data_IF_814607466206
#
_entry.id   IF_814607466206
#
_cell.length_a   1.000
_cell.length_b   1.000
_cell.length_c   1.000
_cell.angle_alpha   90.00
_cell.angle_beta   90.00
_cell.angle_gamma   90.00
#
_symmetry.space_group_name_H-M   'P 1'
#
loop_
_entity.id
_entity.type
_entity.pdbx_description
1 polymer ?
#
# COMPACT_ATOMS: atom_id res chain seq x y z
N UNK A 1 -9.21 -10.25 4.75
CA UNK A 1 -8.57 -9.10 4.76
C UNK A 1 -7.52 -9.32 3.17
N UNK A 2 -7.49 -8.05 2.97
CA UNK A 2 -6.21 -7.90 1.99
C UNK A 2 -4.87 -8.19 2.64
N UNK A 3 -3.70 -8.77 2.05
CA UNK A 3 -2.62 -8.99 2.44
C UNK A 3 -2.12 -7.99 1.66
N UNK A 4 -0.98 -7.06 3.10
CA UNK A 4 0.00 -6.15 1.99
C UNK A 4 1.35 -6.49 2.35
N UNK A 5 1.78 -6.00 1.26
CA UNK A 5 3.39 -6.86 0.84
C UNK A 5 4.59 -5.30 0.43
N UNK A 6 5.66 -5.30 1.40
CA UNK A 6 6.38 -4.23 0.73
C UNK A 6 7.41 -4.57 -0.19
N UNK A 7 7.41 -6.43 -0.26
CA UNK A 7 8.23 -7.14 -0.78
C UNK A 7 7.63 -7.14 -2.44
N UNK A 8 7.63 -6.35 -3.23
CA UNK A 8 6.96 -6.48 -4.74
C UNK A 8 7.56 -8.11 -5.90
N UNK A 9 6.74 -9.19 -5.79
CA UNK A 9 7.29 -10.34 -6.13
C UNK A 9 8.28 -9.73 -7.52
N UNK A 10 9.25 -10.67 -8.00
CA UNK A 10 9.90 -10.07 -9.21
C UNK A 10 9.31 -10.62 -10.59
N UNK A 11 8.35 -11.21 -10.29
CA UNK A 11 7.36 -11.92 -11.35
C UNK A 11 6.72 -10.65 -11.90
N UNK A 12 6.29 -9.79 -10.86
CA UNK A 12 5.18 -8.80 -11.18
C UNK A 12 5.90 -7.35 -11.67
N UNK A 13 7.63 -7.55 -11.18
CA UNK A 13 8.55 -6.15 -11.23
C UNK A 13 7.71 -5.31 -12.37
N UNK A 14 8.13 -6.14 -13.88
CA UNK A 14 7.90 -5.45 -15.64
C UNK A 14 6.18 -4.78 -15.29
N UNK A 15 5.41 -5.61 -14.75
CA UNK A 15 3.86 -4.92 -14.50
C UNK A 15 3.98 -3.78 -13.38
N UNK A 16 4.57 -3.77 -12.83
CA UNK A 16 4.34 -2.83 -11.69
C UNK A 16 5.35 -1.47 -12.45
N UNK A 17 6.77 -1.97 -12.68
CA UNK A 17 7.16 -0.41 -13.13
C UNK A 17 6.80 -0.05 -14.52
N UNK A 18 6.03 -1.01 -15.24
CA UNK A 18 5.04 0.19 -16.79
C UNK A 18 3.67 0.66 -15.70
N UNK A 19 3.28 0.62 -14.76
CA UNK A 19 2.23 1.18 -14.32
C UNK A 19 2.11 2.36 -13.37
N UNK A 20 3.88 2.54 -12.87
CA UNK A 20 4.25 3.71 -12.00
C UNK A 20 4.62 4.63 -13.02
N UNK A 21 4.94 4.29 -14.08
CA UNK A 21 5.64 4.63 -14.78
C UNK A 21 4.80 6.00 -15.87
N UNK A 22 3.62 5.26 -15.83
CA UNK A 22 2.16 5.46 -16.85
C UNK A 22 1.67 6.49 -15.77
N UNK A 23 1.09 6.03 -14.76
CA UNK A 23 1.08 6.88 -13.38
C UNK A 23 1.70 8.28 -13.15
N UNK A 24 2.98 8.39 -13.17
CA UNK A 24 3.90 9.60 -13.39
C UNK A 24 3.78 10.21 -14.18
N UNK A 25 2.98 9.70 -15.55
CA UNK A 25 2.32 10.81 -16.75
C UNK A 25 0.94 11.31 -16.85
N UNK A 26 0.03 11.29 -15.11
CA UNK A 26 -1.02 11.44 -15.22
C UNK A 26 -1.17 12.83 -14.53
N UNK A 27 -2.45 13.98 -14.62
CA UNK A 27 -2.11 14.85 -13.97
C UNK A 27 -2.10 14.51 -11.99
N UNK A 28 -2.17 13.23 -11.47
CA UNK A 28 -2.15 13.20 -10.33
C UNK A 28 -0.82 13.39 -10.05
N UNK A 29 0.30 13.08 -10.55
CA UNK A 29 1.70 13.03 -10.29
C UNK A 29 2.10 14.65 -10.67
N UNK A 30 1.71 15.63 -10.56
CA UNK A 30 2.09 16.89 -11.27
C UNK A 30 2.76 17.52 -10.32
N UNK A 31 2.33 17.32 -9.29
CA UNK A 31 3.91 17.79 -8.08
C UNK A 31 4.78 16.90 -7.43
N UNK A 32 4.46 15.48 -7.79
CA UNK A 32 5.20 15.00 -6.85
C UNK A 32 5.94 13.66 -7.72
N UNK A 33 7.32 12.87 -7.90
CA UNK A 33 7.72 11.66 -8.51
C UNK A 33 7.03 10.49 -7.49
N UNK A 34 5.97 9.73 -7.87
CA UNK A 34 5.70 8.65 -7.35
C UNK A 34 6.49 7.06 -7.06
N UNK A 35 6.49 6.56 -6.28
CA UNK A 35 7.04 5.40 -6.19
C UNK A 35 6.11 4.10 -5.81
N UNK A 36 6.54 3.25 -5.93
CA UNK A 36 5.48 2.01 -5.35
C UNK A 36 6.67 1.68 -4.36
N UNK A 37 5.65 1.44 -3.10
CA UNK A 37 5.83 0.93 -1.62
C UNK A 37 5.75 -0.39 -1.56
N UNK A 38 4.31 -0.53 -2.11
CA UNK A 38 3.81 -1.77 -1.39
C UNK A 38 2.79 -2.22 -2.50
N UNK A 39 2.40 -3.93 -2.54
CA UNK A 39 1.48 -4.50 -3.00
C UNK A 39 0.39 -5.24 -2.50
N UNK A 40 -0.66 -4.82 -2.55
CA UNK A 40 -1.73 -5.68 -2.24
C UNK A 40 -2.06 -7.05 -2.64
N UNK A 41 -2.36 -7.89 -2.08
CA UNK A 41 -2.54 -9.13 -2.66
C UNK A 41 -1.71 -10.13 -3.88
N UNK A 42 -0.23 -9.81 -3.12
CA UNK A 42 1.00 -10.17 -4.67
C UNK A 42 0.29 -11.67 -5.19
N UNK A 43 -0.35 -12.66 -4.37
CA UNK A 43 -0.64 -13.91 -4.70
C UNK A 43 -1.83 -14.03 -5.92
N UNK A 44 -2.26 -12.98 -5.19
CA UNK A 44 -3.89 -12.97 -6.69
C UNK A 44 -3.83 -12.21 -7.95
N UNK A 45 -2.23 -11.20 -7.19
CA UNK A 45 -1.83 -10.29 -9.00
C UNK A 45 -1.02 -12.00 -9.74
N UNK A 46 -0.20 -12.44 -8.99
CA UNK A 46 0.35 -13.61 -9.49
C UNK A 46 -0.25 -14.65 -10.66
N UNK A 47 -2.16 -14.59 -10.22
CA UNK A 47 -2.68 -15.76 -10.52
C UNK A 47 -3.90 -14.44 -11.98
N UNK A 48 -4.37 -13.57 -11.12
CA UNK A 48 -4.80 -12.33 -12.38
C UNK A 48 -3.68 -11.56 -12.68
N UNK A 49 -3.45 -11.75 -14.06
CA UNK A 49 -2.81 -10.81 -15.06
C UNK A 49 -3.08 -9.91 -15.44
N UNK A 50 -4.07 -9.37 -15.16
CA UNK A 50 -4.72 -8.25 -15.53
C UNK A 50 -4.58 -6.91 -14.55
N UNK A 51 -4.83 -7.66 -13.34
CA UNK A 51 -5.00 -6.21 -12.14
C UNK A 51 -4.25 -6.38 -11.56
N UNK A 52 -3.73 -5.04 -10.50
CA UNK A 52 -2.79 -4.51 -10.06
C UNK A 52 -3.06 -3.87 -8.65
N UNK A 53 -3.29 -4.09 -7.55
CA UNK A 53 -3.50 -3.02 -6.22
C UNK A 53 -2.07 -2.39 -5.95
N UNK A 54 -1.94 -1.49 -5.91
CA UNK A 54 -0.17 -1.03 -5.48
C UNK A 54 -0.69 0.37 -4.67
N UNK A 55 0.42 0.47 -3.85
CA UNK A 55 0.70 1.28 -2.89
C UNK A 55 1.73 2.31 -3.37
N UNK A 56 1.15 3.16 -3.58
CA UNK A 56 2.15 4.91 -4.52
C UNK A 56 2.56 5.46 -3.35
N UNK A 57 3.55 6.28 -2.78
CA UNK A 57 4.05 7.10 -2.42
C UNK A 57 4.81 8.28 -3.14
N UNK A 58 4.48 9.38 -2.72
CA UNK A 58 5.00 10.63 -3.51
C UNK A 58 5.08 11.69 -2.78
N UNK A 59 6.45 12.58 -2.53
CA UNK A 59 6.13 13.83 -1.23
C UNK A 59 5.70 13.05 -0.01
N UNK A 60 4.99 13.48 0.73
CA UNK A 60 4.17 13.28 1.63
C UNK A 60 3.02 12.40 1.71
N UNK A 61 2.46 12.02 0.44
CA UNK A 61 1.16 11.66 0.24
C UNK A 61 1.50 9.87 -0.01
N UNK A 62 0.48 9.05 0.16
CA UNK A 62 0.97 7.89 -0.01
C UNK A 62 -1.10 7.19 -0.33
N UNK A 63 -0.96 6.94 -1.47
CA UNK A 63 -2.28 6.34 -1.91
C UNK A 63 -2.35 4.33 -2.27
N UNK A 64 -3.65 4.44 -1.96
CA UNK A 64 -3.77 3.44 -2.97
C UNK A 64 -4.11 3.36 -4.30
N UNK A 65 -3.86 2.55 -5.27
CA UNK A 65 -4.84 2.63 -6.26
C UNK A 65 -4.92 1.34 -7.39
N UNK A 66 -5.85 1.19 -8.01
CA UNK A 66 -5.71 -0.01 -8.87
C UNK A 66 -5.63 0.23 -10.08
N UNK A 67 -4.82 -0.56 -10.87
CA UNK A 67 -4.66 -0.36 -12.12
C UNK A 67 -4.94 -1.83 -12.98
N UNK A 68 -4.72 -2.10 -14.27
CA UNK A 68 -5.34 -2.50 -15.15
C UNK A 68 -4.32 -2.57 -16.27
N UNK A 69 -3.01 -3.59 -16.51
CA UNK A 69 -1.95 -3.73 -16.96
C UNK A 69 -2.00 -4.81 -17.83
N UNK A 70 -2.57 -4.51 -19.01
CA UNK A 70 -2.96 -5.79 -19.98
C UNK A 70 -1.78 -5.54 -21.42
N UNK A 71 -1.12 -6.36 -21.80
CA UNK A 71 -0.44 -6.66 -22.83
C UNK A 71 1.42 -7.51 -22.40
N UNK A 72 1.60 -6.90 -23.02
CA UNK A 72 3.34 -7.51 -22.91
C UNK A 72 4.73 -6.64 -22.97
N UNK A 73 5.39 -7.19 -22.32
CA UNK A 73 6.66 -6.17 -21.97
C UNK A 73 7.66 -4.96 -23.27
N UNK A 74 6.60 -4.75 -24.19
CA UNK A 74 6.76 -3.84 -25.47
C UNK A 74 5.53 -2.42 -25.36
N UNK A 75 4.56 -3.83 -25.41
CA UNK A 75 3.23 -2.20 -25.60
C UNK A 75 2.17 -2.65 -24.48
N UNK A 76 2.22 -2.10 -23.33
CA UNK A 76 1.12 -2.07 -22.27
C UNK A 76 0.26 -1.54 -22.24
N UNK A 77 -0.86 -1.85 -22.40
CA UNK A 77 -2.34 -1.05 -22.22
C UNK A 77 -2.56 -1.02 -20.47
N UNK A 78 -2.25 0.38 -20.24
CA UNK A 78 -2.57 0.91 -18.84
C UNK A 78 -3.95 1.73 -18.13
N UNK A 79 -4.20 1.56 -17.33
CA UNK A 79 -5.03 2.53 -16.74
C UNK A 79 -5.04 2.23 -15.28
N UNK A 80 -6.35 3.11 -14.76
CA UNK A 80 -6.74 3.05 -13.65
C UNK A 80 -8.25 2.17 -13.86
N UNK A 81 -8.78 1.31 -12.70
CA UNK A 81 -9.81 0.83 -12.11
C UNK A 81 -10.15 1.55 -11.62
N UNK A 82 -10.75 3.30 -11.69
CA UNK A 82 -11.64 3.85 -11.37
C UNK A 82 -12.34 3.12 -10.42
N UNK A 83 -12.23 3.40 -8.91
CA UNK A 83 -12.54 3.32 -8.03
C UNK A 83 -13.41 5.10 -7.53
N UNK A 84 -14.48 5.18 -8.37
CA UNK A 84 -15.74 6.82 -8.02
C UNK A 84 -14.72 6.93 -6.80
N UNK A 85 -14.72 8.03 -7.03
CA UNK A 85 -14.53 9.25 -5.69
C UNK A 85 -15.63 9.22 -5.08
N UNK A 86 -15.79 8.44 -4.42
CA UNK A 86 -17.02 8.17 -2.93
C UNK A 86 -17.13 7.84 -2.29
N UNK A 87 -15.77 7.88 -1.55
CA UNK A 87 -16.14 7.88 0.38
C UNK A 87 -15.88 6.82 0.33
N UNK A 88 -15.04 5.70 0.17
CA UNK A 88 -14.19 4.33 0.80
C UNK A 88 -13.48 4.94 2.30
N UNK A 89 -13.98 5.50 2.91
CA UNK A 89 -13.77 4.91 4.24
C UNK A 89 -13.35 4.03 5.10
N UNK A 90 -13.38 2.99 3.99
CA UNK A 90 -12.50 1.59 4.53
C UNK A 90 -11.35 1.85 3.90
N UNK A 91 -10.50 2.78 4.04
CA UNK A 91 -9.04 2.13 4.36
C UNK A 91 -8.85 0.83 4.56
N UNK A 92 -8.61 0.23 4.16
CA UNK A 92 -7.90 -1.02 4.82
C UNK A 92 -7.27 -0.72 6.60
N UNK A 93 -8.17 -0.31 7.53
CA UNK A 93 -8.21 -0.26 8.52
C UNK A 93 -6.89 -1.17 8.83
N UNK A 94 -5.12 -0.45 8.98
CA UNK A 94 -4.70 -1.28 9.81
C UNK A 94 -5.47 -1.82 11.37
N UNK A 95 -5.34 -2.72 11.32
CA UNK A 95 -5.66 -3.42 12.25
C UNK A 95 -5.35 -3.05 13.55
N UNK A 96 -6.38 -2.19 14.15
CA UNK A 96 -6.30 -1.32 15.52
C UNK A 96 -5.65 -2.31 16.39
N UNK A 97 -5.31 -3.48 16.86
CA UNK A 97 -5.74 -3.77 17.99
C UNK A 97 -3.97 -4.20 17.61
N UNK A 98 -2.82 -3.90 18.41
CA UNK A 98 -1.88 -4.46 18.45
C UNK A 98 -2.18 -6.09 18.63
N UNK A 99 -1.45 -7.14 18.11
CA UNK A 99 -1.16 -8.30 18.26
C UNK A 99 -1.55 -8.98 19.57
N UNK A 100 -2.92 -9.58 19.64
CA UNK A 100 -3.41 -9.67 21.57
C UNK A 100 -2.26 -10.67 22.22
N UNK A 101 -1.47 -10.30 22.94
CA UNK A 101 -0.14 -10.39 23.57
C UNK A 101 0.55 -9.43 24.24
N UNK A 102 1.77 -9.69 24.54
CA UNK A 102 2.64 -9.05 25.74
C UNK A 102 2.65 -7.66 25.81
N UNK A 103 1.77 -6.99 25.07
CA UNK A 103 1.74 -5.60 25.63
C UNK A 103 1.26 -5.35 26.89
N UNK A 104 0.27 -5.97 27.60
CA UNK A 104 -0.73 -5.77 28.68
C UNK A 104 0.62 -5.88 29.77
N UNK A 105 0.94 -7.51 29.92
CA UNK A 105 2.13 -7.66 30.67
C UNK A 105 3.44 -7.10 30.87
N UNK A 106 3.34 -6.27 29.60
CA UNK A 106 4.61 -5.09 29.52
C UNK A 106 4.13 -4.07 29.92
N UNK A 107 2.99 -3.39 29.22
CA UNK A 107 3.11 -2.06 30.21
C UNK A 107 2.55 -1.73 31.94
N UNK A 108 2.49 -3.46 32.38
CA UNK A 108 2.47 -3.16 33.97
C UNK A 108 3.36 -3.04 34.37
N UNK A 109 4.56 -3.88 33.86
CA UNK A 109 5.93 -3.70 34.57
C UNK A 109 6.36 -2.24 34.38
N UNK A 110 6.46 -1.77 33.16
CA UNK A 110 6.47 -0.56 32.63
C UNK A 110 5.95 0.51 33.76
N UNK A 111 4.41 0.47 34.03
CA UNK A 111 4.11 1.62 34.66
C UNK A 111 4.14 1.48 35.83
N UNK A 112 5.32 0.61 36.87
CA UNK A 112 5.80 0.81 37.94
C UNK A 112 6.84 1.34 37.87
N UNK A 113 7.77 1.70 36.89
CA UNK A 113 8.78 2.19 36.46
C UNK A 113 8.81 3.70 36.47
N UNK A 114 7.99 4.26 35.40
CA UNK A 114 7.80 5.69 35.23
C UNK A 114 6.72 6.53 35.26
N UNK A 115 7.03 7.80 36.13
CA UNK A 115 5.71 8.72 36.27
C UNK A 115 4.38 8.84 35.13
N UNK A 116 4.82 8.40 33.78
CA UNK A 116 4.39 8.84 32.52
C UNK A 116 4.88 7.89 31.65
N UNK A 117 4.14 7.01 30.56
CA UNK A 117 4.84 6.64 29.26
C UNK A 117 3.74 7.07 28.06
N UNK A 118 4.80 7.78 27.14
CA UNK A 118 4.11 7.60 25.72
C UNK A 118 4.10 6.35 24.69
N UNK A 119 2.71 6.40 24.10
CA UNK A 119 2.71 5.43 23.72
C UNK A 119 2.17 5.46 22.05
N UNK A 120 3.51 5.89 21.14
CA UNK A 120 3.20 6.09 19.90
C UNK A 120 2.72 5.09 19.04
N UNK A 121 1.24 5.41 18.77
CA UNK A 121 0.54 4.20 17.16
C UNK A 121 0.83 5.25 15.97
N UNK A 122 1.76 4.56 15.39
CA UNK A 122 1.69 4.90 14.29
C UNK A 122 1.10 4.29 13.14
N UNK A 123 0.21 5.57 12.25
CA UNK A 123 -0.96 5.22 11.19
C UNK A 123 -0.46 5.85 10.05
N UNK A 124 -0.08 4.78 8.79
CA UNK A 124 0.84 5.02 8.03
C UNK A 124 1.12 3.49 6.62
N UNK A 125 1.22 3.76 5.93
CA UNK A 125 1.87 2.95 4.98
C UNK A 125 3.02 3.11 5.07
N UNK A 126 4.32 2.56 5.50
CA UNK A 126 6.03 2.29 5.38
C UNK A 126 6.10 2.91 4.22
#
# INVERSE_FOLDING_TARGET
>A
MPKVSETIPEALQPRVDAAIAWFNTTDAAVEDEFKVTGILNPDDALIDREELHLIVCGGDRCEQHSFWVRGDSENWDIGLLDQNVSSISHSAQAELDPPPGARLSWLDRVLAQHEFILLLFYRGFW
#
